data_IF_342922119827
#
_entry.id   IF_342922119827
#
_cell.length_a   1.000
_cell.length_b   1.000
_cell.length_c   1.000
_cell.angle_alpha   90.00
_cell.angle_beta   90.00
_cell.angle_gamma   90.00
#
_symmetry.space_group_name_H-M   'P 1'
#
loop_
_entity.id
_entity.type
_entity.pdbx_description
1 polymer ?
#
# COMPACT_ATOMS: atom_id res chain seq x y z
N UNK A 1 1.98 -5.16 11.98
CA UNK A 1 1.33 -5.47 13.71
C UNK A 1 0.62 -6.02 14.06
N UNK A 2 -0.95 -5.57 13.28
CA UNK A 2 -1.95 -6.58 13.45
C UNK A 2 -2.30 -7.44 12.39
N UNK A 3 -1.35 -7.87 11.29
CA UNK A 3 -1.71 -8.87 10.73
C UNK A 3 -0.97 -9.83 11.48
N UNK A 4 0.01 -9.70 12.39
CA UNK A 4 0.29 -10.46 13.16
C UNK A 4 0.13 -10.77 15.04
N UNK A 5 -1.21 -10.21 14.93
CA UNK A 5 -2.05 -9.81 16.06
C UNK A 5 -1.24 -9.13 17.29
N UNK A 6 0.14 -8.01 16.69
CA UNK A 6 0.48 -7.48 17.94
C UNK A 6 0.10 -6.28 18.51
N UNK A 7 0.09 -6.10 19.42
CA UNK A 7 -1.21 -4.79 19.92
C UNK A 7 -0.78 -3.49 19.36
N UNK A 8 0.44 -3.13 18.95
CA UNK A 8 0.67 -2.23 18.54
C UNK A 8 2.23 -2.20 18.12
N UNK A 9 2.69 -0.62 17.73
CA UNK A 9 4.08 -0.36 17.02
C UNK A 9 4.79 -0.03 18.13
N UNK A 10 6.37 0.23 18.49
CA UNK A 10 6.76 1.13 18.85
C UNK A 10 7.91 1.92 18.50
N UNK A 11 7.82 2.96 18.05
CA UNK A 11 8.46 4.06 17.09
C UNK A 11 8.70 5.55 17.84
N UNK A 12 10.12 6.09 17.81
CA UNK A 12 10.47 7.25 17.95
C UNK A 12 10.09 8.65 16.37
N UNK A 13 9.16 7.88 15.34
CA UNK A 13 9.03 8.62 14.59
C UNK A 13 7.80 9.62 14.88
N UNK A 14 7.57 11.09 14.93
CA UNK A 14 6.07 11.97 15.27
C UNK A 14 6.66 12.18 17.06
N UNK A 15 7.56 11.67 17.42
CA UNK A 15 8.07 13.05 18.77
C UNK A 15 8.25 14.37 18.29
N UNK A 16 7.61 14.80 19.57
CA UNK A 16 7.72 16.64 19.23
C UNK A 16 6.88 17.04 17.85
N UNK A 17 5.87 16.05 17.22
CA UNK A 17 5.23 17.20 16.16
C UNK A 17 3.85 16.95 16.92
N UNK A 18 2.68 17.29 15.79
CA UNK A 18 1.53 17.18 16.34
C UNK A 18 1.03 15.93 16.29
N UNK A 19 1.53 14.37 16.46
CA UNK A 19 1.58 13.37 16.46
C UNK A 19 1.69 12.45 18.01
N UNK A 20 2.58 13.50 18.48
CA UNK A 20 2.95 13.32 19.83
C UNK A 20 2.18 13.57 20.82
N UNK A 21 1.60 12.44 21.72
CA UNK A 21 0.34 12.96 22.53
C UNK A 21 0.23 13.68 23.80
N UNK A 22 1.43 14.39 23.87
CA UNK A 22 1.80 15.87 24.36
C UNK A 22 1.66 17.01 23.67
N UNK A 23 0.71 16.68 22.07
CA UNK A 23 0.44 18.31 21.87
C UNK A 23 -0.64 17.25 21.27
N UNK A 24 -1.22 17.17 20.14
CA UNK A 24 -2.49 16.29 19.63
C UNK A 24 -2.65 14.93 19.62
N UNK A 25 -1.47 14.55 19.36
CA UNK A 25 -1.86 13.00 19.28
C UNK A 25 -2.47 12.37 18.19
N UNK A 26 -1.85 13.20 17.29
CA UNK A 26 -2.67 12.83 15.56
C UNK A 26 -3.59 13.05 15.76
N UNK A 27 -4.20 13.56 16.39
CA UNK A 27 -6.37 13.98 16.58
C UNK A 27 -6.28 15.59 15.48
N UNK A 28 -6.92 15.32 14.71
CA UNK A 28 -7.27 15.93 13.52
C UNK A 28 -8.52 17.06 14.10
N UNK A 29 -9.61 17.03 14.87
CA UNK A 29 -10.43 18.03 15.05
C UNK A 29 -11.17 17.62 16.66
N UNK A 30 -11.56 18.42 16.76
CA UNK A 30 -12.23 18.70 18.37
C UNK A 30 -12.96 17.56 19.02
N UNK A 31 -14.00 16.53 18.05
CA UNK A 31 -14.68 15.87 18.47
C UNK A 31 -14.01 14.54 18.58
N UNK A 32 -12.69 14.10 17.85
CA UNK A 32 -11.77 13.15 18.28
C UNK A 32 -11.32 13.09 19.60
N UNK A 33 -11.39 12.20 20.55
CA UNK A 33 -11.26 12.28 21.94
C UNK A 33 -10.49 10.68 22.17
N UNK A 34 -10.67 9.71 21.50
CA UNK A 34 -10.04 8.57 21.80
C UNK A 34 -8.24 8.64 21.61
N UNK A 35 -7.74 8.40 22.82
CA UNK A 35 -6.26 7.90 22.28
C UNK A 35 -5.85 7.08 21.63
N UNK A 36 -4.72 6.88 20.55
CA UNK A 36 -4.59 5.68 19.75
C UNK A 36 -2.90 5.36 19.71
N UNK A 37 -2.25 6.79 20.84
CA UNK A 37 -1.02 6.95 20.55
C UNK A 37 -0.39 7.45 22.21
N UNK A 38 0.46 6.84 22.63
CA UNK A 38 1.68 6.73 24.03
C UNK A 38 2.54 7.05 24.06
N UNK A 39 3.16 7.85 24.69
CA UNK A 39 4.65 8.01 24.98
C UNK A 39 5.15 6.58 25.85
N UNK A 40 6.26 5.92 25.14
CA UNK A 40 6.66 4.84 26.12
C UNK A 40 8.35 5.35 26.24
N UNK A 41 8.94 4.61 27.13
CA UNK A 41 10.35 4.63 27.33
C UNK A 41 10.92 3.27 27.21
N UNK A 42 11.90 3.31 26.35
CA UNK A 42 12.79 2.02 26.41
C UNK A 42 14.50 2.51 26.19
N UNK A 43 15.69 2.35 26.99
CA UNK A 43 17.11 2.38 27.44
C UNK A 43 16.98 3.75 27.26
N UNK A 44 16.37 4.61 28.24
CA UNK A 44 16.28 6.01 28.55
C UNK A 44 16.06 6.60 27.29
N UNK A 45 15.07 5.95 26.49
CA UNK A 45 14.43 7.59 25.37
C UNK A 45 13.58 7.14 24.94
N UNK A 46 12.93 8.24 24.81
CA UNK A 46 11.29 8.03 24.23
C UNK A 46 10.81 7.85 22.94
N UNK A 47 9.93 6.80 23.15
CA UNK A 47 9.15 6.98 21.88
C UNK A 47 7.66 6.63 21.99
N UNK A 48 6.92 6.54 20.88
CA UNK A 48 5.51 6.53 20.65
C UNK A 48 5.03 5.16 20.32
N UNK A 49 4.26 4.59 21.26
CA UNK A 49 3.52 3.28 20.97
C UNK A 49 2.40 3.87 20.20
N UNK A 50 2.07 3.11 19.17
CA UNK A 50 0.89 3.18 18.03
C UNK A 50 0.39 1.93 18.37
N UNK A 51 -1.20 2.38 18.87
CA UNK A 51 -2.00 0.80 18.78
C UNK A 51 -2.41 0.62 17.29
N UNK A 52 -2.35 -0.79 17.32
CA UNK A 52 -2.41 -1.53 15.78
C UNK A 52 -4.08 -1.75 16.31
N UNK A 53 -4.41 -1.58 14.56
CA UNK A 53 -5.80 -1.23 14.20
C UNK A 53 -6.25 -2.80 13.32
N UNK A 54 -7.01 -3.23 13.64
CA UNK A 54 -7.11 -4.66 12.50
C UNK A 54 -8.33 -4.34 11.45
N UNK A 55 -8.56 -3.75 9.83
CA UNK A 55 -9.79 -3.26 9.25
C UNK A 55 -10.16 -5.37 9.04
N UNK A 56 -11.92 -5.25 8.85
CA UNK A 56 -12.54 -6.45 8.87
C UNK A 56 -12.95 -6.51 7.02
N UNK A 57 -13.03 -5.42 6.43
CA UNK A 57 -12.52 -5.63 5.14
C UNK A 57 -11.98 -4.91 4.10
N UNK A 58 -11.39 -5.56 2.84
CA UNK A 58 -10.28 -4.97 2.45
C UNK A 58 -10.70 -5.06 0.79
N UNK A 59 -10.40 -3.95 0.39
CA UNK A 59 -10.31 -3.36 -1.11
C UNK A 59 -9.16 -3.44 -1.60
N UNK A 60 -8.42 -4.68 -2.71
CA UNK A 60 -7.10 -4.92 -2.87
C UNK A 60 -7.17 -4.52 -4.75
N UNK A 61 -5.50 -4.55 -5.14
CA UNK A 61 -6.06 -4.96 -6.65
C UNK A 61 -5.23 -5.59 -6.93
N UNK A 62 -4.95 -5.84 -8.05
CA UNK A 62 -3.81 -6.50 -8.41
C UNK A 62 -3.94 -6.45 -10.21
N UNK A 63 -2.69 -7.29 -10.99
CA UNK A 63 -2.90 -6.89 -12.77
C UNK A 63 -3.69 -8.25 -12.89
N UNK A 64 -3.12 -9.67 -12.50
CA UNK A 64 -3.96 -10.77 -12.77
C UNK A 64 -3.90 -11.52 -11.39
N UNK A 65 -4.66 -12.75 -11.68
CA UNK A 65 -4.65 -13.94 -10.60
C UNK A 65 -5.03 -15.02 -12.00
N UNK A 66 -4.78 -16.09 -10.91
CA UNK A 66 -5.40 -17.13 -11.26
C UNK A 66 -6.56 -17.64 -10.66
N UNK A 67 -7.19 -19.11 -11.40
CA UNK A 67 -8.67 -19.42 -10.58
C UNK A 67 -8.81 -19.57 -8.95
N UNK A 68 -7.56 -20.49 -8.79
CA UNK A 68 -7.16 -19.79 -7.11
C UNK A 68 -7.04 -18.23 -6.29
N UNK A 69 -6.82 -17.68 -7.06
CA UNK A 69 -6.55 -16.07 -6.58
C UNK A 69 -5.30 -15.76 -6.43
N UNK A 70 -4.18 -16.68 -7.03
CA UNK A 70 -3.06 -16.20 -6.55
C UNK A 70 -2.45 -14.91 -7.84
N UNK A 71 -2.07 -14.00 -6.98
CA UNK A 71 -2.00 -12.67 -8.11
C UNK A 71 -0.80 -12.59 -8.16
N UNK A 72 -0.45 -11.95 -9.33
CA UNK A 72 0.59 -10.96 -9.93
C UNK A 72 0.20 -9.24 -10.28
N UNK A 73 1.23 -8.74 -10.26
CA UNK A 73 1.49 -7.12 -9.98
C UNK A 73 1.87 -6.87 -11.44
N UNK A 74 2.10 -7.29 -12.81
CA UNK A 74 3.07 -7.04 -13.66
C UNK A 74 2.79 -5.60 -14.48
N UNK A 75 1.49 -4.94 -14.31
CA UNK A 75 0.86 -3.72 -15.24
C UNK A 75 1.04 -3.06 -13.89
N UNK A 76 1.03 -3.22 -12.51
CA UNK A 76 0.94 -2.12 -11.59
C UNK A 76 2.10 -0.69 -11.29
N UNK A 77 1.57 -0.02 -10.98
CA UNK A 77 2.63 1.05 -10.95
C UNK A 77 3.62 0.95 -10.21
N UNK A 78 3.41 -0.17 -8.61
CA UNK A 78 3.83 -0.22 -7.32
C UNK A 78 2.77 -1.09 -6.63
N UNK A 79 3.13 -1.78 -5.86
CA UNK A 79 3.09 -2.61 -4.94
C UNK A 79 2.27 -2.21 -3.90
N UNK A 80 2.54 -1.12 -3.11
CA UNK A 80 1.70 -0.66 -1.94
C UNK A 80 2.18 -1.35 -0.41
N UNK A 81 0.84 -1.44 -0.08
CA UNK A 81 0.90 -2.88 0.94
C UNK A 81 -0.15 -3.62 0.98
N UNK A 82 -0.27 -3.97 0.11
CA UNK A 82 -1.29 -5.03 -0.97
C UNK A 82 -1.86 -6.20 0.16
N UNK A 83 -0.26 -6.86 0.48
CA UNK A 83 -0.17 -8.06 1.02
C UNK A 83 -0.31 -7.93 2.31
N UNK A 84 0.07 -6.85 2.97
CA UNK A 84 -0.07 -6.76 4.26
C UNK A 84 -1.67 -6.24 4.90
N UNK A 85 -2.52 -5.09 4.07
CA UNK A 85 -3.46 -5.32 3.86
C UNK A 85 -4.28 -6.53 3.78
N UNK A 86 -4.35 -7.04 3.19
CA UNK A 86 -4.94 -9.02 2.71
C UNK A 86 -4.91 -9.45 4.42
N UNK A 87 -3.40 -9.82 4.53
CA UNK A 87 -3.28 -10.56 5.85
C UNK A 87 -3.90 -10.04 6.85
N UNK A 88 -3.97 -8.80 7.32
CA UNK A 88 -4.12 -7.74 8.34
C UNK A 88 -5.72 -8.43 8.26
N UNK A 89 -6.52 -8.42 7.18
CA UNK A 89 -8.35 -8.40 7.63
C UNK A 89 -8.46 -9.93 7.52
N UNK A 90 -7.14 -11.24 6.64
CA UNK A 90 -7.79 -12.25 6.75
C UNK A 90 -7.51 -13.16 8.28
N UNK A 91 -6.08 -12.53 8.67
CA UNK A 91 -5.97 -12.97 10.48
C UNK A 91 -7.12 -12.14 11.24
N UNK A 92 -7.76 -11.39 10.64
CA UNK A 92 -8.86 -10.91 11.68
C UNK A 92 -10.45 -11.29 11.68
N UNK A 93 -10.38 -12.67 10.89
CA UNK A 93 -11.65 -13.35 10.17
C UNK A 93 -12.69 -12.32 9.16
N UNK A 94 -12.21 -11.47 8.77
CA UNK A 94 -12.61 -9.93 7.44
C UNK A 94 -12.62 -10.80 6.21
N UNK A 95 -13.36 -9.95 5.04
CA UNK A 95 -13.22 -10.50 3.66
C UNK A 95 -12.48 -9.62 3.13
N UNK A 96 -11.42 -10.34 1.99
CA UNK A 96 -10.58 -9.38 1.12
C UNK A 96 -11.64 -9.75 -0.12
N UNK A 97 -11.38 -8.49 -0.45
CA UNK A 97 -11.96 -8.39 -1.93
C UNK A 97 -10.98 -7.76 -2.85
N UNK A 98 -10.60 -8.73 -3.86
CA UNK A 98 -9.40 -7.86 -5.25
C UNK A 98 -10.21 -7.54 -6.13
N UNK A 99 -9.82 -7.00 -6.98
CA UNK A 99 -10.41 -6.70 -8.23
C UNK A 99 -8.93 -6.77 -9.26
N UNK A 100 -9.01 -7.86 -10.06
CA UNK A 100 -8.02 -7.55 -11.40
C UNK A 100 -8.15 -7.68 -12.67
N UNK A 101 -7.49 -6.88 -13.92
CA UNK A 101 -7.58 -6.71 -14.91
C UNK A 101 -8.07 -8.30 -16.00
N UNK A 102 -7.76 -9.17 -15.22
CA UNK A 102 -8.10 -10.53 -15.77
C UNK A 102 -7.56 -11.67 -15.04
N UNK A 103 -8.19 -13.15 -15.45
CA UNK A 103 -7.96 -14.14 -14.84
C UNK A 103 -7.11 -15.20 -15.25
N UNK A 104 -6.05 -16.08 -15.21
CA UNK A 104 -5.53 -17.16 -16.05
C UNK A 104 -5.89 -18.37 -15.59
N UNK A 105 -5.45 -19.31 -16.15
CA UNK A 105 -5.53 -20.87 -15.20
C UNK A 105 -4.27 -20.79 -14.77
N UNK A 106 -5.19 -21.92 -13.45
CA UNK A 106 -4.44 -22.47 -12.13
C UNK A 106 -3.17 -22.82 -12.38
N UNK A 107 -2.36 -22.08 -11.39
CA UNK A 107 -1.12 -22.47 -11.35
C UNK A 107 0.26 -22.19 -12.66
N UNK A 108 -0.23 -20.97 -14.14
CA UNK A 108 0.63 -21.20 -14.92
C UNK A 108 1.07 -19.14 -14.29
N UNK A 109 0.75 -18.79 -13.13
CA UNK A 109 2.14 -17.42 -13.50
C UNK A 109 3.11 -18.27 -12.33
N UNK A 110 3.99 -17.16 -13.08
CA UNK A 110 5.54 -17.79 -12.30
C UNK A 110 5.38 -17.17 -10.64
N UNK A 111 6.16 -18.38 -9.92
CA UNK A 111 5.34 -18.78 -9.00
C UNK A 111 6.51 -17.49 -7.91
N UNK A 112 7.33 -16.75 -8.54
CA UNK A 112 8.19 -15.80 -8.24
C UNK A 112 7.66 -14.67 -7.92
N UNK A 113 6.54 -13.87 -8.93
CA UNK A 113 5.92 -13.35 -9.11
C UNK A 113 4.94 -12.77 -8.67
N UNK A 114 4.17 -13.76 -8.07
CA UNK A 114 3.61 -13.85 -7.32
C UNK A 114 3.44 -13.49 -5.88
N UNK A 115 2.29 -12.25 -5.83
CA UNK A 115 2.26 -11.16 -4.65
C UNK A 115 2.07 -11.38 -3.62
N UNK A 116 0.28 -11.83 -3.72
CA UNK A 116 -0.94 -12.31 -2.82
C UNK A 116 -0.98 -13.74 -3.28
N UNK A 117 -0.52 -14.76 -2.06
CA UNK A 117 -1.08 -16.11 -2.34
C UNK A 117 -2.70 -16.22 -1.90
N UNK A 118 -3.67 -17.37 -2.77
CA UNK A 118 -4.64 -16.85 -3.12
C UNK A 118 -5.29 -17.30 -1.90
N UNK A 119 -4.99 -18.11 -0.99
CA UNK A 119 -6.17 -17.69 0.23
C UNK A 119 -6.19 -16.89 1.32
N UNK A 120 -5.48 -15.90 0.57
CA UNK A 120 -5.82 -14.94 1.71
C UNK A 120 -7.04 -14.14 0.69
N UNK A 121 -7.29 -14.36 -0.30
CA UNK A 121 -8.55 -13.45 -1.12
C UNK A 121 -9.76 -14.25 -0.80
N UNK A 122 -10.86 -13.96 -0.81
CA UNK A 122 -12.13 -14.00 -0.37
C UNK A 122 -13.22 -13.90 -2.03
N UNK A 123 -12.55 -13.07 -2.53
CA UNK A 123 -13.50 -12.59 -3.51
C UNK A 123 -12.87 -11.59 -4.97
N UNK A 124 -13.08 -12.13 -5.83
CA UNK A 124 -12.37 -11.87 -7.20
C UNK A 124 -13.31 -10.90 -7.92
N UNK A 125 -12.60 -9.59 -8.04
CA UNK A 125 -13.98 -8.75 -9.11
C UNK A 125 -12.93 -8.81 -10.20
N UNK A 126 -13.39 -9.55 -11.73
CA UNK A 126 -12.75 -8.68 -12.93
C UNK A 126 -13.05 -7.49 -13.33
N UNK A 127 -11.92 -6.77 -13.92
CA UNK A 127 -12.30 -5.43 -14.55
C UNK A 127 -11.49 -5.34 -15.74
N UNK A 128 -11.79 -5.67 -17.48
CA UNK A 128 -11.08 -6.15 -18.05
C UNK A 128 -10.77 -4.53 -18.60
N UNK A 129 -11.23 -3.29 -18.65
CA UNK A 129 -10.84 -2.11 -18.80
C UNK A 129 -9.85 -1.51 -17.96
N UNK A 130 -9.89 -2.41 -16.56
CA UNK A 130 -8.48 -1.58 -15.97
C UNK A 130 -7.71 -1.17 -15.54
N UNK A 131 -7.50 0.53 -15.88
CA UNK A 131 -6.51 1.25 -16.64
C UNK A 131 -5.03 1.38 -14.85
N UNK A 132 -3.60 1.36 -15.41
CA UNK A 132 -2.61 2.14 -14.96
C UNK A 132 -2.92 3.08 -13.72
N UNK A 133 -3.57 4.18 -14.32
CA UNK A 133 -3.87 5.36 -13.83
C UNK A 133 -5.40 5.97 -14.23
N UNK A 134 -5.43 7.21 -13.80
CA UNK A 134 -6.78 7.79 -13.97
C UNK A 134 -6.71 7.85 -15.65
N UNK A 135 -8.10 8.67 -15.70
CA UNK A 135 -7.78 9.36 -17.31
C UNK A 135 -7.90 8.15 -18.62
N UNK A 136 -8.12 6.68 -18.38
CA UNK A 136 -8.26 5.49 -18.99
C UNK A 136 -7.18 5.66 -20.22
N UNK A 137 -6.24 5.78 -19.85
CA UNK A 137 -4.94 5.48 -21.06
C UNK A 137 -4.88 3.70 -21.06
N UNK A 138 -4.22 3.61 -21.85
CA UNK A 138 -3.61 2.01 -22.38
C UNK A 138 -2.55 1.69 -21.39
N UNK A 139 -2.36 0.28 -21.16
CA UNK A 139 -1.39 0.13 -20.46
C UNK A 139 -0.18 0.25 -21.36
N UNK A 140 0.68 1.49 -20.32
CA UNK A 140 2.16 1.29 -20.49
C UNK A 140 3.11 0.89 -20.49
N UNK A 141 3.80 0.14 -20.93
CA UNK A 141 4.94 -1.30 -20.36
C UNK A 141 6.56 -0.40 -19.75
N UNK A 142 6.33 0.85 -19.60
CA UNK A 142 7.59 1.30 -19.18
C UNK A 142 7.13 1.79 -17.87
N UNK A 143 5.58 1.92 -17.83
CA UNK A 143 5.38 2.00 -16.47
C UNK A 143 5.59 0.75 -15.46
N UNK A 144 5.23 0.00 -16.01
CA UNK A 144 5.00 -1.64 -16.07
C UNK A 144 6.77 -2.05 -15.38
N UNK A 145 7.89 -1.37 -15.88
CA UNK A 145 8.77 -1.36 -16.12
C UNK A 145 9.32 -2.82 -16.68
N UNK A 146 9.23 -2.51 -17.96
CA UNK A 146 9.25 -4.45 -18.75
C UNK A 146 10.68 -3.50 -19.81
N UNK A 147 10.47 -2.39 -19.73
CA UNK A 147 11.32 -1.45 -20.75
C UNK A 147 12.07 -0.10 -20.16
N UNK A 148 13.40 0.39 -21.06
CA UNK A 148 13.74 1.27 -20.63
C UNK A 148 13.71 2.38 -21.42
N UNK A 149 12.89 3.23 -21.12
CA UNK A 149 12.85 4.55 -21.99
C UNK A 149 14.36 5.43 -22.59
N UNK A 150 14.21 5.60 -23.81
CA UNK A 150 15.91 6.32 -24.19
C UNK A 150 14.76 8.07 -23.88
N UNK A 151 16.29 8.14 -22.85
CA UNK A 151 16.63 9.44 -22.14
C UNK A 151 17.74 10.30 -23.05
N UNK A 152 17.94 10.28 -24.10
CA UNK A 152 19.31 10.45 -24.52
C UNK A 152 19.01 12.62 -25.21
N UNK A 153 17.34 12.41 -24.94
CA UNK A 153 16.51 13.65 -25.26
C UNK A 153 17.33 14.91 -24.38
N UNK A 154 18.45 15.52 -24.02
CA UNK A 154 18.27 16.85 -22.99
C UNK A 154 17.22 18.01 -23.77
N UNK A 155 15.96 17.61 -22.75
CA UNK A 155 15.01 18.70 -22.26
C UNK A 155 15.83 20.16 -21.97
N UNK A 156 15.71 20.90 -22.67
CA UNK A 156 15.53 22.90 -21.87
C UNK A 156 14.65 22.81 -21.54
N UNK A 157 14.83 22.67 -19.36
CA UNK A 157 14.06 23.39 -19.22
C UNK A 157 13.87 24.87 -18.72
N UNK A 158 13.20 25.69 -18.87
CA UNK A 158 12.99 27.31 -18.92
C UNK A 158 13.15 27.46 -17.52
N UNK A 159 14.41 28.65 -17.30
CA UNK A 159 14.59 29.07 -15.94
C UNK A 159 13.46 30.06 -15.58
N UNK A 160 12.66 29.05 -14.64
CA UNK A 160 11.70 29.88 -13.89
C UNK A 160 11.94 29.77 -12.19
N UNK A 161 10.99 29.73 -11.44
CA UNK A 161 11.27 30.19 -9.73
C UNK A 161 11.13 28.71 -9.17
N UNK A 162 10.66 27.51 -9.98
CA UNK A 162 10.82 26.39 -10.05
C UNK A 162 11.93 25.83 -10.02
N UNK A 163 12.24 26.20 -11.09
CA UNK A 163 13.58 25.62 -11.37
C UNK A 163 14.71 26.51 -11.17
N UNK A 164 14.73 27.22 -10.35
CA UNK A 164 15.76 28.40 -9.21
C UNK A 164 16.01 27.57 -8.01
N UNK A 165 14.61 27.26 -7.45
CA UNK A 165 14.97 26.24 -6.19
C UNK A 165 15.52 25.39 -6.21
N UNK A 166 15.38 24.22 -7.50
CA UNK A 166 15.57 22.63 -7.75
C UNK A 166 16.90 22.95 -8.17
N UNK A 167 17.90 24.22 -7.93
CA UNK A 167 19.12 23.91 -8.17
C UNK A 167 19.97 23.90 -7.17
#
# INVERSE_FOLDING_TARGET
AAAAHQPGIISDIGIGTFVDPRQQGGKLNEVTKEDLIKLVEFENKEYLYYKAIAPDIAFIRATTCDSEGYATFEDEVMYLDALVIAQAVHNNGGIVMMQVQKMVKKATLHPKSVRIPGYLVDIVVVDPDQTQLYGGAPVNRFISGDFTLDDSTKLSLPLNQRKLVAR
#
